data_IF_734216275689
#
_entry.id   IF_734216275689
#
_cell.length_a   1.000
_cell.length_b   1.000
_cell.length_c   1.000
_cell.angle_alpha   90.00
_cell.angle_beta   90.00
_cell.angle_gamma   90.00
#
_symmetry.space_group_name_H-M   'P 1'
#
loop_
_entity.id
_entity.type
_entity.pdbx_description
1 polymer ?
#
# COMPACT_ATOMS: atom_id res chain seq x y z
N UNK A 1 58.84 -9.21 10.40
CA UNK A 1 58.25 -8.36 11.04
C UNK A 1 56.75 -8.50 11.27
N UNK A 2 55.80 -9.45 11.62
CA UNK A 2 54.47 -9.12 11.05
C UNK A 2 53.78 -8.26 12.08
N UNK A 3 52.99 -7.48 11.70
CA UNK A 3 51.71 -7.35 12.61
C UNK A 3 50.32 -8.00 12.21
N UNK A 4 50.16 -8.64 13.26
CA UNK A 4 48.61 -9.07 13.27
C UNK A 4 47.79 -8.11 13.70
N UNK A 5 46.85 -7.34 12.11
CA UNK A 5 45.34 -6.88 12.93
C UNK A 5 44.43 -7.87 14.00
N UNK A 6 44.19 -7.74 14.98
CA UNK A 6 42.94 -8.06 15.26
C UNK A 6 41.78 -7.58 14.85
N UNK A 7 40.86 -8.10 14.69
CA UNK A 7 39.29 -7.18 14.09
C UNK A 7 38.51 -7.83 15.28
N UNK A 8 38.35 -6.97 16.01
CA UNK A 8 36.97 -7.02 16.85
C UNK A 8 35.64 -6.74 16.72
N UNK A 9 35.20 -8.29 16.36
CA UNK A 9 33.55 -8.09 16.34
C UNK A 9 32.90 -7.59 17.20
N UNK A 10 32.02 -6.26 17.11
CA UNK A 10 30.61 -5.99 17.99
C UNK A 10 29.61 -6.61 17.77
N UNK A 11 29.21 -7.21 18.55
CA UNK A 11 27.95 -8.15 18.56
C UNK A 11 27.36 -7.27 19.16
N UNK A 12 26.52 -6.11 17.69
CA UNK A 12 25.23 -6.04 18.64
C UNK A 12 24.39 -5.99 18.90
N UNK A 13 23.94 -6.11 20.30
CA UNK A 13 22.72 -6.78 20.48
C UNK A 13 21.18 -5.91 19.94
N UNK A 14 20.89 -6.32 19.46
CA UNK A 14 18.75 -5.80 18.89
C UNK A 14 18.42 -5.66 20.23
N UNK A 15 17.47 -4.71 20.74
CA UNK A 15 16.72 -4.69 21.73
C UNK A 15 15.36 -4.85 20.42
N UNK A 16 14.52 -5.75 21.11
CA UNK A 16 13.32 -6.10 20.70
C UNK A 16 12.54 -5.22 21.48
N UNK A 17 11.87 -3.93 21.03
CA UNK A 17 11.40 -3.19 21.51
C UNK A 17 9.80 -3.65 21.01
N UNK A 18 9.07 -4.09 22.07
CA UNK A 18 7.47 -4.93 22.10
C UNK A 18 6.56 -3.91 22.31
N UNK A 19 6.05 -3.26 20.73
CA UNK A 19 4.72 -2.34 20.96
C UNK A 19 3.67 -2.90 21.43
N UNK A 20 3.48 -2.64 23.02
CA UNK A 20 2.21 -2.70 23.22
C UNK A 20 1.17 -1.76 22.48
N UNK A 21 0.39 -2.85 22.48
CA UNK A 21 -1.18 -2.34 21.72
C UNK A 21 -2.19 -2.15 23.15
N UNK A 22 -2.44 -0.80 23.35
CA UNK A 22 -3.65 -0.39 24.01
C UNK A 22 -4.76 -1.33 23.69
N UNK A 23 -5.57 -1.88 24.29
CA UNK A 23 -6.33 -1.99 24.12
C UNK A 23 -7.70 -1.44 24.81
N UNK A 24 -8.52 -0.74 23.69
CA UNK A 24 -9.30 0.00 24.35
C UNK A 24 -10.69 -0.53 24.58
N UNK A 25 -11.22 -0.88 26.12
CA UNK A 25 -12.08 -1.93 26.82
C UNK A 25 -13.14 -1.29 26.55
N UNK A 26 -14.15 -2.15 25.90
CA UNK A 26 -15.85 -1.42 25.79
C UNK A 26 -16.65 -1.94 26.77
N UNK A 27 -17.43 -1.97 27.73
CA UNK A 27 -17.70 -2.16 28.55
C UNK A 27 -19.04 -2.34 28.47
N UNK A 28 -20.40 -3.22 28.81
CA UNK A 28 -21.43 -3.51 28.36
C UNK A 28 -22.35 -2.44 29.00
N UNK A 29 -23.28 -1.77 27.83
CA UNK A 29 -24.41 -0.96 28.90
C UNK A 29 -25.38 -2.07 28.28
N UNK A 30 -25.88 -2.25 29.35
CA UNK A 30 -27.30 -3.08 29.74
C UNK A 30 -28.43 -1.83 29.60
N UNK A 31 -29.22 -1.51 28.79
CA UNK A 31 -30.50 -0.77 29.05
C UNK A 31 -31.46 -1.46 28.28
N UNK A 32 -32.63 -2.07 29.11
CA UNK A 32 -33.82 -2.42 28.26
C UNK A 32 -34.53 -1.63 28.51
N UNK A 33 -34.92 -1.05 26.80
CA UNK A 33 -36.28 -0.06 26.55
C UNK A 33 -37.27 -0.78 26.28
N UNK A 34 -37.89 -0.38 26.81
CA UNK A 34 -39.68 -0.66 26.30
C UNK A 34 -40.07 -0.79 24.89
N UNK A 35 -40.99 -1.41 24.74
CA UNK A 35 -41.61 -1.81 23.61
C UNK A 35 -42.65 -0.47 22.96
N UNK A 36 -42.38 0.16 21.79
CA UNK A 36 -42.75 1.10 21.24
C UNK A 36 -43.83 0.65 20.49
N UNK A 37 -45.01 1.24 20.65
CA UNK A 37 -46.16 0.61 19.44
C UNK A 37 -45.52 0.61 17.38
N UNK A 38 -46.29 -0.98 17.28
CA UNK A 38 -46.11 -0.73 15.97
C UNK A 38 -46.76 0.50 15.07
N UNK A 39 -46.35 1.06 14.17
CA UNK A 39 -47.23 1.87 13.36
C UNK A 39 -46.57 3.28 12.37
N UNK A 40 -45.31 3.28 12.50
CA UNK A 40 -44.51 3.98 11.34
C UNK A 40 -43.70 3.23 9.99
N UNK A 41 -44.21 3.23 9.42
CA UNK A 41 -43.20 2.62 8.25
C UNK A 41 -42.21 3.63 7.82
N UNK A 42 -40.79 3.90 8.41
CA UNK A 42 -39.83 4.84 8.12
C UNK A 42 -39.48 4.27 6.75
N UNK A 43 -39.97 5.36 5.21
CA UNK A 43 -39.43 5.38 4.15
C UNK A 43 -37.89 4.95 4.46
N UNK A 44 -37.58 3.64 3.98
CA UNK A 44 -36.55 3.31 3.46
C UNK A 44 -35.85 4.62 2.65
N UNK A 45 -35.34 5.84 2.73
CA UNK A 45 -34.90 6.32 1.86
C UNK A 45 -33.83 5.43 0.78
N UNK A 46 -34.18 5.97 -0.91
CA UNK A 46 -33.63 5.25 -1.67
C UNK A 46 -31.68 5.55 -1.39
N UNK A 47 -31.21 4.26 -1.44
CA UNK A 47 -29.52 4.49 -1.62
C UNK A 47 -29.26 4.94 -3.04
N UNK A 48 -28.72 6.07 -3.34
CA UNK A 48 -27.90 6.84 -4.04
C UNK A 48 -26.92 5.61 -5.07
N UNK A 49 -27.06 5.77 -6.21
CA UNK A 49 -26.76 4.91 -6.98
C UNK A 49 -25.14 5.27 -7.01
N UNK A 50 -24.90 6.19 -8.36
CA UNK A 50 -23.63 6.62 -8.54
C UNK A 50 -23.48 7.90 -7.51
N UNK A 51 -21.82 8.26 -6.57
CA UNK A 51 -22.10 9.19 -6.11
C UNK A 51 -20.74 10.10 -6.38
N UNK A 52 -20.70 11.49 -6.39
CA UNK A 52 -19.66 12.20 -6.35
C UNK A 52 -19.04 12.90 -5.26
N UNK A 53 -18.56 12.45 -4.50
CA UNK A 53 -17.97 13.65 -2.95
C UNK A 53 -16.98 15.10 -4.10
N UNK A 54 -17.27 15.98 -3.33
CA UNK A 54 -16.01 16.81 -4.13
C UNK A 54 -15.22 17.58 -2.53
N UNK A 55 -14.12 17.20 -2.82
CA UNK A 55 -12.79 17.57 -1.57
C UNK A 55 -12.27 19.00 -2.38
N UNK A 56 -12.00 19.98 -1.07
CA UNK A 56 -11.03 21.23 -1.31
C UNK A 56 -9.95 21.12 -0.23
N UNK A 57 -8.72 21.83 -0.07
CA UNK A 57 -7.75 22.57 0.44
C UNK A 57 -8.79 23.68 1.32
N UNK A 58 -8.39 23.36 2.95
CA UNK A 58 -9.02 24.51 3.47
C UNK A 58 -8.95 26.17 2.72
N UNK A 59 -7.90 26.56 2.22
CA UNK A 59 -8.00 27.60 1.67
C UNK A 59 -8.54 27.83 0.49
N UNK A 60 -9.40 26.87 -0.03
CA UNK A 60 -10.39 26.95 -0.93
C UNK A 60 -11.76 26.56 -0.81
N UNK A 61 -12.36 26.79 0.77
CA UNK A 61 -13.27 26.64 1.51
C UNK A 61 -13.70 25.28 1.53
N UNK A 62 -12.75 24.66 1.75
CA UNK A 62 -12.85 22.85 1.99
C UNK A 62 -13.48 22.19 3.80
N UNK A 63 -14.72 21.87 4.01
CA UNK A 63 -14.64 22.05 5.56
C UNK A 63 -15.28 20.60 5.78
N UNK A 64 -14.98 19.67 7.04
CA UNK A 64 -16.09 18.91 7.37
C UNK A 64 -17.30 18.70 7.72
N UNK A 65 -17.30 20.35 7.87
CA UNK A 65 -19.01 20.53 8.32
C UNK A 65 -19.64 20.42 6.99
N UNK A 66 -19.11 20.59 5.94
CA UNK A 66 -19.87 20.47 4.62
C UNK A 66 -20.10 19.44 4.28
N UNK A 67 -21.54 18.85 3.37
CA UNK A 67 -22.01 17.99 2.71
C UNK A 67 -21.13 17.26 1.99
N UNK A 68 -20.21 17.74 0.92
CA UNK A 68 -19.15 17.36 0.06
C UNK A 68 -20.20 16.85 -1.13
N UNK A 69 -21.17 16.68 -1.46
CA UNK A 69 -22.26 16.58 -2.36
C UNK A 69 -22.39 17.35 -3.37
N UNK A 70 -21.48 18.81 -3.23
CA UNK A 70 -21.73 19.43 -4.53
C UNK A 70 -19.84 20.36 -4.42
N UNK A 71 -19.45 20.71 -5.38
CA UNK A 71 -18.22 21.34 -6.16
C UNK A 71 -18.50 23.00 -5.22
N UNK A 72 -19.79 23.20 -4.66
CA UNK A 72 -19.64 24.76 -3.91
C UNK A 72 -19.96 24.53 -2.14
N UNK A 73 -19.85 22.96 -2.13
CA UNK A 73 -19.62 22.74 -0.54
C UNK A 73 -18.65 21.63 -0.44
N UNK A 74 -17.68 21.63 -0.74
CA UNK A 74 -16.64 20.78 -0.52
C UNK A 74 -16.27 20.53 0.79
N UNK A 75 -16.26 18.73 1.40
CA UNK A 75 -15.69 18.71 2.51
C UNK A 75 -13.86 18.73 2.60
N UNK A 76 -13.33 18.90 3.29
CA UNK A 76 -11.61 19.38 3.65
C UNK A 76 -10.82 17.10 3.52
N UNK A 77 -11.74 16.22 3.93
CA UNK A 77 -10.71 15.32 4.62
C UNK A 77 -10.87 13.93 4.20
N UNK A 78 -10.17 13.10 3.27
CA UNK A 78 -10.92 11.67 3.23
C UNK A 78 -11.75 10.97 4.22
N UNK A 79 -11.13 11.52 5.78
CA UNK A 79 -11.73 10.36 6.66
C UNK A 79 -13.11 10.79 6.27
N UNK A 80 -14.04 12.17 6.22
CA UNK A 80 -15.07 12.98 6.28
C UNK A 80 -15.85 12.70 5.14
N UNK A 81 -14.79 11.88 3.72
CA UNK A 81 -15.06 11.42 2.82
C UNK A 81 -16.39 10.24 3.03
N UNK A 82 -15.16 9.28 3.76
CA UNK A 82 -15.35 7.84 4.10
C UNK A 82 -16.84 7.97 5.30
N UNK A 83 -17.07 8.84 6.33
CA UNK A 83 -17.84 8.30 7.05
C UNK A 83 -19.27 9.20 6.08
N UNK A 84 -19.12 10.38 5.19
CA UNK A 84 -20.37 10.92 4.40
C UNK A 84 -20.87 9.58 3.52
N UNK A 85 -19.72 9.05 2.75
CA UNK A 85 -20.24 7.97 2.27
C UNK A 85 -20.57 6.30 2.88
N UNK A 86 -20.25 6.16 4.19
CA UNK A 86 -20.74 5.20 5.00
C UNK A 86 -22.34 5.21 5.69
N UNK A 87 -22.51 6.94 5.23
CA UNK A 87 -23.96 7.40 6.13
C UNK A 87 -24.77 7.25 4.68
N UNK A 88 -24.46 7.25 3.32
CA UNK A 88 -25.21 7.49 1.97
C UNK A 88 -25.62 5.82 1.45
N UNK A 89 -24.24 4.90 1.70
CA UNK A 89 -24.11 3.55 1.68
C UNK A 89 -25.04 3.35 -0.04
N UNK A 90 -24.10 4.13 -1.36
CA UNK A 90 -24.64 3.97 -2.45
C UNK A 90 -24.51 2.67 -3.08
N UNK A 91 -25.30 2.74 -3.96
CA UNK A 91 -25.06 1.10 -4.66
C UNK A 91 -24.37 1.01 -6.34
N UNK A 92 -23.85 2.00 -7.14
CA UNK A 92 -22.79 2.36 -7.77
C UNK A 92 -21.46 2.86 -7.30
N UNK A 93 -20.91 3.25 -8.78
CA UNK A 93 -19.52 3.74 -8.68
C UNK A 93 -19.32 5.28 -7.72
N UNK A 94 -18.63 4.99 -7.03
CA UNK A 94 -17.88 6.52 -6.39
C UNK A 94 -16.73 7.30 -7.19
N UNK A 95 -16.94 8.43 -6.98
CA UNK A 95 -16.23 9.54 -7.18
C UNK A 95 -15.67 10.67 -6.63
N UNK A 96 -14.15 10.68 -6.36
CA UNK A 96 -14.13 11.85 -5.43
C UNK A 96 -12.85 12.58 -5.45
N UNK A 97 -14.10 13.95 -6.31
CA UNK A 97 -12.96 14.92 -6.74
C UNK A 97 -12.44 16.03 -5.96
N UNK A 98 -11.42 15.61 -6.33
CA UNK A 98 -10.03 16.41 -5.22
C UNK A 98 -9.58 17.98 -5.91
N UNK A 99 -9.98 18.61 -5.84
CA UNK A 99 -9.83 20.63 -5.98
C UNK A 99 -8.22 20.45 -6.23
N UNK A 100 -7.59 20.81 -7.22
CA UNK A 100 -5.49 21.40 -7.25
C UNK A 100 -5.18 22.00 -6.04
N UNK A 101 -4.26 21.71 -5.41
CA UNK A 101 -3.77 22.61 -4.15
C UNK A 101 -3.08 21.27 -3.19
N UNK A 102 -2.57 22.19 -1.68
CA UNK A 102 -2.08 20.88 -0.95
C UNK A 102 -2.94 20.84 0.04
N UNK A 103 -3.32 20.03 0.51
CA UNK A 103 -4.23 19.10 1.39
C UNK A 103 -2.84 18.61 2.72
N UNK A 104 -2.41 19.62 3.80
CA UNK A 104 -1.85 18.74 4.85
C UNK A 104 -2.94 17.66 5.53
N UNK A 105 -2.51 16.57 5.59
CA UNK A 105 -3.65 15.38 5.83
C UNK A 105 -2.70 14.22 6.88
N UNK A 106 -3.88 14.30 7.78
CA UNK A 106 -3.17 12.42 8.52
C UNK A 106 -3.34 11.34 7.60
N UNK A 107 -2.71 10.63 8.02
CA UNK A 107 -2.85 9.27 7.90
C UNK A 107 -4.63 8.80 7.85
N UNK A 108 -5.20 7.80 6.86
CA UNK A 108 -6.54 7.71 6.77
C UNK A 108 -6.17 6.34 6.91
N UNK A 109 -7.02 5.40 7.37
CA UNK A 109 -7.43 4.24 7.29
C UNK A 109 -8.78 3.57 6.36
N UNK A 110 -8.60 3.33 4.98
CA UNK A 110 -9.75 2.81 4.38
C UNK A 110 -10.50 1.85 4.52
N UNK A 111 -11.74 1.81 4.91
CA UNK A 111 -12.60 0.41 4.79
C UNK A 111 -13.68 0.30 4.35
N UNK A 112 -14.26 1.44 3.49
CA UNK A 112 -15.54 1.29 3.01
C UNK A 112 -15.16 1.02 1.33
N UNK A 113 -16.16 0.12 1.17
CA UNK A 113 -16.32 -0.38 -0.25
C UNK A 113 -17.73 -0.58 -0.57
N UNK A 114 -17.57 -0.32 -2.36
CA UNK A 114 -19.36 -0.70 -3.06
C UNK A 114 -18.81 -2.31 -3.47
N UNK A 115 -19.37 -3.18 -3.23
CA UNK A 115 -19.00 -4.39 -4.53
C UNK A 115 -19.64 -4.61 -5.07
N UNK A 116 -18.48 -4.63 -6.45
CA UNK A 116 -19.25 -5.07 -7.79
C UNK A 116 -18.83 -3.52 -8.33
N UNK A 117 -18.32 -2.40 -7.75
CA UNK A 117 -18.07 -1.43 -8.07
C UNK A 117 -16.61 -0.39 -7.65
N UNK A 118 -16.34 0.36 -8.09
CA UNK A 118 -15.16 1.19 -7.88
C UNK A 118 -15.33 2.54 -7.24
N UNK A 119 -14.26 3.02 -6.27
CA UNK A 119 -14.26 3.96 -5.97
C UNK A 119 -12.80 4.76 -6.17
N UNK A 120 -13.15 6.02 -7.16
CA UNK A 120 -12.25 6.82 -7.31
C UNK A 120 -12.30 7.86 -7.03
N UNK A 121 -10.47 7.93 -6.78
CA UNK A 121 -9.99 9.47 -6.50
C UNK A 121 -9.19 10.25 -7.41
N UNK A 122 -9.56 11.28 -7.86
CA UNK A 122 -8.93 11.89 -8.47
C UNK A 122 -9.10 13.55 -8.73
N UNK A 123 -7.69 14.23 -9.38
CA UNK A 123 -8.28 15.68 -9.60
C UNK A 123 -9.80 15.94 -10.42
N UNK A 124 -10.36 17.49 -9.48
CA UNK A 124 -11.98 17.75 -9.87
C UNK A 124 -11.70 18.16 -11.35
N UNK A 125 -10.96 18.37 -11.76
CA UNK A 125 -10.87 18.26 -13.59
C UNK A 125 -10.60 17.58 -14.30
N UNK A 126 -10.01 16.17 -14.23
CA UNK A 126 -10.12 15.16 -14.90
C UNK A 126 -11.29 14.53 -15.39
N UNK A 127 -10.89 14.35 -16.54
CA UNK A 127 -12.41 14.49 -17.81
C UNK A 127 -11.66 12.44 -18.34
N UNK A 128 -10.63 12.31 -18.04
CA UNK A 128 -9.87 11.05 -18.54
C UNK A 128 -9.09 11.29 -19.82
N UNK A 129 -7.99 9.89 -19.75
CA UNK A 129 -7.55 10.82 -21.24
C UNK A 129 -5.82 11.05 -20.90
N UNK A 130 -5.61 11.14 -19.89
CA UNK A 130 -4.31 11.84 -19.07
C UNK A 130 -4.26 12.67 -18.06
N UNK A 131 -2.69 13.79 -17.84
CA UNK A 131 -2.86 14.24 -16.64
C UNK A 131 -3.49 16.16 -16.97
N UNK A 132 -4.63 15.97 -16.28
CA UNK A 132 -4.94 17.52 -15.81
C UNK A 132 -4.21 18.29 -15.77
N UNK A 133 -4.81 19.94 -16.55
CA UNK A 133 -3.85 20.58 -16.71
C UNK A 133 -3.77 21.78 -15.09
N UNK A 134 -3.17 21.92 -15.07
CA UNK A 134 -2.66 22.81 -13.40
C UNK A 134 -1.99 21.94 -12.60
N UNK A 135 -1.76 21.00 -12.82
CA UNK A 135 -0.75 20.00 -11.73
C UNK A 135 -1.74 19.31 -10.94
N UNK A 136 -1.26 18.46 -9.90
CA UNK A 136 -2.22 17.33 -8.98
C UNK A 136 -2.26 17.94 -7.73
N UNK A 137 -3.49 17.53 -7.64
CA UNK A 137 -3.52 17.67 -6.11
C UNK A 137 -2.54 16.87 -5.40
N UNK A 138 -1.89 17.58 -4.02
CA UNK A 138 -0.57 17.46 -3.55
C UNK A 138 -1.14 16.77 -1.84
N UNK A 139 -1.07 15.96 -1.48
CA UNK A 139 -1.15 15.33 0.22
C UNK A 139 -0.06 15.37 0.93
N UNK A 140 0.14 16.14 1.48
CA UNK A 140 1.55 16.09 2.55
C UNK A 140 1.40 15.91 4.08
N UNK A 141 2.34 15.30 4.49
CA UNK A 141 2.18 15.07 6.00
C UNK A 141 2.13 16.51 6.76
N UNK A 142 1.01 16.26 7.78
CA UNK A 142 1.06 17.79 8.39
C UNK A 142 2.27 18.26 9.59
N UNK A 143 2.89 17.27 9.48
CA UNK A 143 4.00 16.91 10.87
C UNK A 143 5.43 17.26 10.48
N UNK A 144 5.39 17.92 9.32
CA UNK A 144 6.92 18.41 8.14
C UNK A 144 7.67 18.98 9.64
N UNK A 145 8.62 18.32 9.65
CA UNK A 145 9.69 17.92 10.84
C UNK A 145 9.90 18.15 12.66
N UNK A 146 9.63 17.09 12.97
CA UNK A 146 10.19 16.95 13.91
C UNK A 146 9.12 16.46 15.00
N UNK A 147 8.04 16.22 14.85
CA UNK A 147 7.34 15.27 15.44
C UNK A 147 5.92 13.99 14.99
N UNK A 148 6.98 13.37 13.84
CA UNK A 148 6.20 12.57 12.75
C UNK A 148 6.22 11.08 13.55
N UNK A 149 4.64 10.69 13.85
CA UNK A 149 4.08 9.55 13.78
C UNK A 149 4.16 9.06 12.31
N UNK A 150 5.81 8.16 12.49
CA UNK A 150 5.44 7.31 10.82
C UNK A 150 4.23 7.15 10.26
N UNK A 151 3.96 7.66 9.31
CA UNK A 151 2.33 7.55 8.92
C UNK A 151 2.82 7.24 7.65
N UNK A 152 1.92 6.26 6.79
CA UNK A 152 1.55 5.62 5.84
C UNK A 152 0.05 6.48 5.46
N UNK A 153 0.10 7.45 4.37
CA UNK A 153 -0.94 7.76 3.80
C UNK A 153 -2.02 7.89 3.40
N UNK A 154 -2.00 6.31 2.88
CA UNK A 154 -3.52 5.72 2.81
C UNK A 154 -3.37 4.34 3.43
N UNK A 155 -4.04 3.89 3.99
CA UNK A 155 -4.30 2.25 4.30
C UNK A 155 -5.57 1.66 3.87
N UNK A 156 -5.39 0.89 3.18
CA UNK A 156 -6.48 0.08 2.65
C UNK A 156 -6.85 -0.82 3.29
N UNK A 157 -7.83 -1.25 4.16
CA UNK A 157 -7.99 -2.67 4.88
C UNK A 157 -9.32 -3.33 4.52
N UNK A 158 -9.61 -4.42 4.95
CA UNK A 158 -10.88 -4.83 4.68
C UNK A 158 -12.13 -4.29 5.69
N UNK A 159 -13.25 -4.39 4.92
CA UNK A 159 -14.33 -3.94 6.28
C UNK A 159 -14.77 -5.17 6.46
N UNK A 160 -15.44 -4.31 8.01
CA UNK A 160 -15.59 -5.31 9.04
C UNK A 160 -17.10 -5.91 8.88
N UNK A 161 -17.68 -7.02 9.33
CA UNK A 161 -18.62 -7.44 9.01
C UNK A 161 -19.59 -6.83 9.25
N UNK A 162 -20.95 -6.73 8.56
CA UNK A 162 -21.51 -7.71 7.93
C UNK A 162 -21.13 -7.42 6.32
N UNK A 163 -20.02 -6.68 6.11
CA UNK A 163 -19.58 -6.29 4.16
C UNK A 163 -19.45 -7.96 3.31
N UNK A 164 -20.09 -7.88 2.46
CA UNK A 164 -19.69 -9.08 1.49
C UNK A 164 -18.35 -9.06 1.21
N UNK A 165 -17.04 -7.81 1.60
CA UNK A 165 -16.01 -8.05 1.20
C UNK A 165 -15.24 -7.84 2.66
N UNK A 166 -16.56 -8.53 3.75
CA UNK A 166 -15.06 -8.77 4.72
C UNK A 166 -14.16 -9.35 4.65
N UNK A 167 -14.37 -10.29 4.17
CA UNK A 167 -13.20 -12.18 3.67
C UNK A 167 -12.51 -11.99 2.32
N UNK A 168 -12.35 -10.39 2.00
CA UNK A 168 -11.51 -10.21 0.79
C UNK A 168 -12.63 -10.39 -0.64
N UNK A 169 -11.97 -9.81 -1.69
CA UNK A 169 -12.31 -9.91 -2.81
C UNK A 169 -11.75 -8.20 -3.90
N UNK A 170 -12.74 -8.07 -4.69
CA UNK A 170 -12.20 -7.07 -5.23
C UNK A 170 -12.88 -5.63 -5.13
N UNK A 171 -11.64 -4.46 -4.46
CA UNK A 171 -12.32 -3.72 -3.26
C UNK A 171 -12.29 -2.65 -4.71
N UNK A 172 -11.23 -2.76 -6.46
CA UNK A 172 -11.54 -1.28 -7.16
C UNK A 172 -11.49 -0.36 -6.14
N UNK A 173 -10.61 -0.03 -5.81
CA UNK A 173 -10.06 1.47 -5.49
C UNK A 173 -9.53 2.02 -6.47
N UNK A 174 -9.27 2.92 -7.14
CA UNK A 174 -8.75 3.42 -8.46
C UNK A 174 -8.22 5.21 -7.82
N UNK A 175 -6.80 5.21 -7.77
CA UNK A 175 -6.03 6.45 -7.74
C UNK A 175 -5.71 7.31 -8.82
N UNK A 176 -5.85 8.54 -9.29
CA UNK A 176 -5.35 9.23 -10.57
C UNK A 176 -4.88 10.12 -10.59
N UNK A 177 -3.51 10.64 -10.56
CA UNK A 177 -3.00 11.81 -10.72
C UNK A 177 -2.89 12.96 -9.33
N UNK A 178 -2.54 12.00 -8.04
CA UNK A 178 -2.69 13.18 -7.14
C UNK A 178 -0.82 13.00 -6.57
N UNK A 179 -0.32 13.39 -5.97
CA UNK A 179 0.88 13.87 -5.80
C UNK A 179 0.99 13.48 -3.75
N UNK A 180 1.67 12.13 -3.63
CA UNK A 180 2.21 12.24 -2.28
C UNK A 180 3.34 12.56 -1.80
N UNK A 181 3.30 13.30 -0.51
CA UNK A 181 4.79 13.65 0.18
C UNK A 181 4.85 13.83 1.30
N UNK A 182 6.09 13.71 1.91
CA UNK A 182 6.72 13.83 3.22
C UNK A 182 5.80 12.44 4.62
N UNK A 183 5.64 11.46 3.64
CA UNK A 183 4.98 10.49 4.58
C UNK A 183 6.37 9.43 4.60
N UNK A 184 6.06 8.68 5.48
CA UNK A 184 6.94 7.65 5.50
C UNK A 184 6.71 6.53 4.60
N UNK A 185 5.66 6.05 4.50
CA UNK A 185 5.03 5.24 3.33
C UNK A 185 3.35 6.16 2.39
N UNK A 186 3.82 5.82 1.39
CA UNK A 186 2.24 6.18 0.93
C UNK A 186 0.92 5.45 0.59
N UNK A 187 1.18 4.29 0.03
CA UNK A 187 -0.50 3.64 0.08
C UNK A 187 -0.03 2.64 0.57
N UNK A 188 -0.90 1.53 1.26
CA UNK A 188 -0.66 0.70 1.76
C UNK A 188 -2.01 -0.11 1.62
N UNK A 189 -2.18 -1.26 0.11
CA UNK A 189 -3.27 -2.11 0.15
C UNK A 189 -3.19 -3.75 1.18
N UNK A 190 -3.67 -3.36 2.96
CA UNK A 190 -3.52 -4.33 3.22
C UNK A 190 -4.97 -5.35 3.56
N UNK A 191 -4.69 -6.49 2.80
CA UNK A 191 -5.70 -7.26 2.75
C UNK A 191 -5.58 -8.22 4.40
N UNK A 192 -5.11 -7.97 5.28
CA UNK A 192 -4.74 -8.96 6.16
C UNK A 192 -4.68 -8.01 7.69
N UNK A 193 -5.15 -6.82 7.47
CA UNK A 193 -5.56 -5.99 8.54
C UNK A 193 -6.23 -6.94 9.62
N UNK A 194 -5.89 -7.05 10.67
CA UNK A 194 -6.21 -7.60 11.76
C UNK A 194 -5.24 -9.10 12.09
N UNK A 195 -4.59 -9.55 11.18
CA UNK A 195 -4.01 -11.18 11.29
C UNK A 195 -2.71 -10.44 11.35
N UNK A 196 -2.05 -10.92 12.34
CA UNK A 196 -0.43 -11.17 12.72
C UNK A 196 0.27 -11.44 11.61
N UNK A 197 1.24 -11.68 11.29
CA UNK A 197 1.71 -12.14 10.17
C UNK A 197 3.04 -13.21 10.70
N UNK A 198 2.90 -12.88 12.10
CA UNK A 198 3.03 -14.65 12.56
C UNK A 198 2.47 -15.57 13.08
N UNK A 199 0.82 -15.39 13.36
CA UNK A 199 0.20 -16.09 12.69
C UNK A 199 0.11 -16.74 12.04
N UNK A 200 0.13 -18.69 12.21
CA UNK A 200 0.23 -19.91 11.55
C UNK A 200 -0.97 -19.73 10.61
N UNK A 201 -2.18 -19.24 10.97
CA UNK A 201 -3.25 -19.29 9.49
C UNK A 201 -2.63 -17.98 8.54
N UNK A 202 -1.82 -17.57 8.48
CA UNK A 202 -1.71 -16.74 7.90
C UNK A 202 -0.74 -17.34 6.83
N UNK A 203 0.03 -17.84 6.79
CA UNK A 203 0.90 -18.62 5.70
C UNK A 203 0.70 -19.65 5.07
N UNK A 204 -0.86 -20.03 5.73
CA UNK A 204 -1.05 -21.42 4.78
C UNK A 204 -2.49 -21.19 4.07
N UNK A 205 -3.11 -19.74 4.07
CA UNK A 205 -4.18 -19.60 3.48
C UNK A 205 -4.30 -18.17 2.96
N UNK A 206 -4.19 -18.02 1.52
CA UNK A 206 -3.91 -17.27 0.15
C UNK A 206 -5.45 -16.37 0.39
N UNK A 207 -5.82 -15.32 0.92
CA UNK A 207 -6.49 -14.77 -0.37
C UNK A 207 -7.75 -14.58 0.29
N UNK A 208 -7.85 -13.51 1.07
CA UNK A 208 -9.20 -12.39 1.10
C UNK A 208 -8.76 -10.90 0.62
N UNK A 209 -7.65 -11.04 0.22
CA UNK A 209 -7.19 -9.76 0.01
C UNK A 209 -7.89 -8.59 -0.52
N UNK A 210 -7.21 -7.22 -0.20
CA UNK A 210 -7.37 -6.05 -0.78
C UNK A 210 -7.22 -6.01 -2.51
N UNK A 211 -8.19 -6.47 -3.28
CA UNK A 211 -7.80 -6.69 -4.46
C UNK A 211 -8.31 -6.19 -5.76
N UNK A 212 -7.52 -5.76 -7.01
CA UNK A 212 -8.36 -5.32 -7.86
C UNK A 212 -8.63 -4.13 -8.02
N UNK A 213 -7.42 -3.26 -7.40
CA UNK A 213 -7.03 -1.66 -7.59
C UNK A 213 -6.31 -1.24 -8.03
N UNK A 214 -6.22 -0.01 -8.88
CA UNK A 214 -5.50 1.18 -9.94
C UNK A 214 -5.05 2.29 -9.46
N UNK A 215 -3.65 1.91 -9.35
CA UNK A 215 -2.58 3.31 -9.07
C UNK A 215 -2.04 4.07 -10.65
N UNK A 216 -2.82 5.01 -10.95
CA UNK A 216 -2.13 5.67 -12.39
C UNK A 216 -1.44 7.26 -12.37
N UNK A 217 -0.92 7.44 -13.35
CA UNK A 217 -0.30 8.89 -12.83
C UNK A 217 0.32 9.32 -11.88
N UNK A 218 0.02 8.83 -11.09
CA UNK A 218 0.59 9.44 -9.64
C UNK A 218 1.75 9.61 -9.13
N UNK A 219 2.36 10.90 -8.70
CA UNK A 219 3.71 10.68 -8.29
C UNK A 219 4.11 10.89 -6.13
N UNK A 220 4.63 9.82 -6.20
CA UNK A 220 5.41 9.79 -4.97
C UNK A 220 6.77 10.21 -4.69
N UNK A 221 6.60 11.10 -3.81
CA UNK A 221 8.05 12.29 -3.42
C UNK A 221 8.29 12.39 -2.18
N UNK A 222 9.56 12.35 -1.81
CA UNK A 222 10.01 12.06 -0.52
C UNK A 222 9.42 11.55 0.74
N UNK A 223 9.39 10.10 0.47
CA UNK A 223 8.61 9.11 1.05
C UNK A 223 9.80 8.33 2.06
N UNK A 224 9.99 8.38 3.04
CA UNK A 224 10.38 7.39 4.19
C UNK A 224 10.90 8.10 5.29
N UNK A 225 11.58 7.68 5.97
CA UNK A 225 12.03 8.29 7.40
C UNK A 225 13.32 9.38 7.20
N UNK A 226 13.84 9.87 6.02
CA UNK A 226 14.47 11.10 5.99
C UNK A 226 13.36 12.12 5.76
N UNK A 227 12.38 11.98 5.86
CA UNK A 227 11.26 13.05 4.97
C UNK A 227 10.61 13.12 6.58
N UNK A 228 10.01 11.79 7.13
CA UNK A 228 9.01 11.51 7.98
C UNK A 228 9.92 10.99 9.05
N UNK A 229 10.57 11.39 9.93
CA UNK A 229 11.56 10.91 11.17
C UNK A 229 10.59 10.33 11.89
N UNK A 230 10.12 8.67 12.07
CA UNK A 230 9.56 8.26 13.21
C UNK A 230 9.49 6.60 13.19
N UNK A 231 9.66 6.51 12.22
CA UNK A 231 9.34 5.03 11.81
C UNK A 231 9.98 4.40 10.80
N UNK A 232 10.45 3.46 10.28
CA UNK A 232 11.19 2.65 9.08
C UNK A 232 10.31 2.71 7.85
N UNK A 233 10.37 3.27 7.01
CA UNK A 233 9.58 3.22 5.67
C UNK A 233 9.51 1.81 4.63
N UNK A 234 8.80 0.96 4.30
CA UNK A 234 8.89 0.30 3.81
C UNK A 234 8.61 0.26 2.34
N UNK A 235 7.34 0.87 1.84
CA UNK A 235 7.26 0.91 0.46
C UNK A 235 6.50 2.59 0.29
N UNK A 236 6.68 3.18 -1.03
CA UNK A 236 5.75 3.98 -1.48
C UNK A 236 4.53 3.52 -1.53
N UNK A 237 4.26 2.24 -2.55
CA UNK A 237 2.87 1.30 -2.04
C UNK A 237 3.67 0.07 -1.65
N UNK A 238 2.96 -0.40 -0.72
CA UNK A 238 2.81 -1.79 0.06
C UNK A 238 1.78 -2.76 -0.61
N UNK A 239 2.18 -3.60 -0.80
CA UNK A 239 0.86 -5.04 -0.95
C UNK A 239 0.82 -5.72 -0.07
N UNK A 240 -0.04 -6.04 0.39
CA UNK A 240 -0.02 -7.03 1.43
C UNK A 240 -1.02 -8.32 1.45
N UNK A 241 -1.23 -8.96 0.77
CA UNK A 241 -2.17 -9.90 0.50
C UNK A 241 -3.09 -9.05 -0.52
N UNK A 242 -2.89 -8.80 -2.03
CA UNK A 242 -3.59 -7.52 -2.07
C UNK A 242 -2.70 -8.22 -3.95
N UNK A 243 -3.71 -8.40 -4.89
CA UNK A 243 -3.70 -9.51 -5.92
C UNK A 243 -4.51 -8.63 -7.23
N UNK A 244 -3.76 -8.79 -8.11
CA UNK A 244 -4.66 -8.34 -9.64
C UNK A 244 -4.55 -6.72 -9.92
N UNK A 245 -3.60 -6.12 -8.96
CA UNK A 245 -3.86 -4.74 -9.24
C UNK A 245 -3.09 -4.31 -10.40
N UNK A 246 -3.23 -3.05 -10.47
CA UNK A 246 -2.73 -2.42 -11.80
C UNK A 246 -1.70 -0.99 -11.55
N UNK A 247 -0.66 -1.28 -11.49
CA UNK A 247 0.32 0.27 -11.06
C UNK A 247 1.25 0.72 -12.59
N UNK A 248 0.34 2.08 -12.97
CA UNK A 248 1.01 2.19 -14.35
C UNK A 248 1.40 3.94 -14.40
N UNK A 249 2.45 4.26 -15.33
CA UNK A 249 2.56 5.38 -15.63
C UNK A 249 3.11 6.48 -14.34
N UNK A 250 3.23 6.10 -12.92
CA UNK A 250 3.65 6.64 -12.16
C UNK A 250 5.16 7.01 -12.06
N UNK A 251 5.26 8.08 -10.99
CA UNK A 251 6.60 8.41 -10.66
C UNK A 251 7.26 8.26 -9.54
N UNK A 252 7.90 7.49 -8.75
CA UNK A 252 8.48 6.94 -7.49
C UNK A 252 9.93 7.97 -7.71
N UNK A 253 10.02 9.04 -6.99
CA UNK A 253 11.21 10.20 -6.50
C UNK A 253 11.38 10.37 -5.12
N UNK A 254 12.99 10.16 -4.62
CA UNK A 254 13.02 10.30 -3.58
C UNK A 254 12.99 9.50 -2.54
N UNK A 255 13.12 8.50 -2.71
CA UNK A 255 12.60 7.29 -1.81
C UNK A 255 13.67 7.07 -0.64
N UNK A 256 13.52 7.40 0.32
CA UNK A 256 15.25 7.41 1.53
C UNK A 256 14.49 7.29 2.82
N UNK A 257 15.03 6.01 3.41
CA UNK A 257 15.70 5.61 4.81
C UNK A 257 16.41 6.29 4.86
N UNK A 258 16.83 7.12 6.53
CA UNK A 258 18.21 7.56 6.68
C UNK A 258 18.86 6.58 7.60
N UNK A 259 18.53 5.36 8.05
CA UNK A 259 19.47 4.39 8.28
C UNK A 259 19.23 2.91 7.88
N UNK A 260 18.30 2.03 7.58
CA UNK A 260 18.27 0.99 7.23
C UNK A 260 17.33 1.06 5.67
N UNK A 261 19.05 1.69 5.03
CA UNK A 261 18.68 2.00 3.60
C UNK A 261 17.82 1.03 2.76
N UNK A 262 18.12 -0.77 2.89
CA UNK A 262 17.70 -1.50 2.15
C UNK A 262 16.00 -1.67 2.46
N UNK A 263 15.27 -1.19 3.38
CA UNK A 263 13.93 -1.72 3.63
C UNK A 263 13.36 -0.26 2.99
N UNK A 264 13.73 0.23 2.61
CA UNK A 264 12.41 0.99 1.28
C UNK A 264 12.13 1.16 0.04
N UNK A 265 11.59 0.67 -0.52
CA UNK A 265 10.94 -0.09 -1.78
C UNK A 265 10.00 1.04 -2.55
N UNK A 266 10.29 1.45 -3.81
CA UNK A 266 9.32 1.82 -4.51
C UNK A 266 7.84 1.60 -4.53
N UNK A 267 8.25 -0.24 -4.59
CA UNK A 267 6.96 -0.92 -4.95
C UNK A 267 7.58 -2.55 -4.21
N UNK A 268 6.64 -2.70 -2.83
CA UNK A 268 6.89 -3.93 -1.77
C UNK A 268 5.74 -4.31 -2.16
N UNK A 269 6.08 -5.93 -3.05
CA UNK A 269 5.12 -6.77 -3.24
C UNK A 269 5.16 -7.92 -2.32
N UNK A 270 4.23 -8.28 -1.36
CA UNK A 270 4.58 -8.97 -0.38
C UNK A 270 3.47 -10.08 0.15
N UNK A 271 3.60 -11.11 0.83
CA UNK A 271 2.57 -12.44 1.05
C UNK A 271 1.63 -12.39 0.46
N UNK A 272 1.58 -13.33 -0.56
CA UNK A 272 0.57 -13.62 -1.18
C UNK A 272 0.13 -12.67 -2.52
N UNK A 273 0.53 -10.97 -2.62
CA UNK A 273 0.02 -10.74 -3.68
C UNK A 273 0.50 -10.61 -4.98
N UNK A 274 -0.27 -11.20 -5.70
CA UNK A 274 -0.13 -12.12 -6.98
C UNK A 274 -0.44 -11.75 -7.92
N UNK A 275 -0.49 -11.81 -9.31
CA UNK A 275 -1.34 -10.86 -10.63
C UNK A 275 -1.20 -9.40 -10.34
N UNK A 276 -0.31 -9.38 -10.21
CA UNK A 276 -0.33 -7.62 -10.34
C UNK A 276 0.45 -7.15 -11.31
N UNK A 277 0.01 -6.09 -11.97
CA UNK A 277 0.62 -5.16 -13.38
C UNK A 277 1.63 -4.18 -12.65
N UNK A 278 2.55 -3.83 -13.60
CA UNK A 278 3.61 -2.88 -13.24
C UNK A 278 4.36 -2.24 -14.15
N UNK A 279 3.61 -1.11 -15.24
CA UNK A 279 3.76 -0.72 -16.40
C UNK A 279 4.04 0.43 -16.44
N UNK A 280 5.26 1.02 -17.13
CA UNK A 280 5.37 2.62 -17.51
C UNK A 280 5.95 3.60 -16.47
N UNK A 281 6.09 3.12 -15.59
CA UNK A 281 6.37 3.74 -14.15
C UNK A 281 8.04 4.13 -14.01
N UNK A 282 8.34 5.36 -13.50
CA UNK A 282 9.50 5.85 -13.57
C UNK A 282 9.96 6.01 -12.60
N UNK A 283 11.11 5.10 -11.57
CA UNK A 283 11.48 4.77 -10.57
C UNK A 283 13.06 5.74 -10.34
N UNK A 284 13.29 6.40 -9.50
CA UNK A 284 14.09 7.81 -9.06
C UNK A 284 14.64 7.89 -8.44
N UNK A 285 15.91 8.07 -7.87
CA UNK A 285 16.73 7.97 -6.41
C UNK A 285 15.78 7.49 -5.55
N UNK A 286 15.58 6.17 -5.16
CA UNK A 286 15.60 5.82 -4.13
C UNK A 286 16.56 4.61 -3.46
N UNK A 287 16.62 4.74 -2.38
CA UNK A 287 18.30 3.93 -1.71
C UNK A 287 17.62 2.69 -1.09
N UNK A 288 16.75 1.95 -1.45
CA UNK A 288 16.53 0.34 -1.63
C UNK A 288 15.90 0.13 -3.18
N UNK A 289 15.75 -1.36 -3.47
CA UNK A 289 15.52 -1.84 -4.39
C UNK A 289 13.94 -1.35 -4.71
N UNK A 290 14.23 -0.74 -6.23
CA UNK A 290 12.69 -0.04 -6.58
C UNK A 290 11.74 -1.02 -6.30
N UNK A 291 11.66 -2.44 -6.90
CA UNK A 291 10.57 -2.88 -6.74
C UNK A 291 11.56 -4.60 -6.03
N UNK A 292 10.45 -4.73 -4.55
CA UNK A 292 10.55 -5.75 -4.01
C UNK A 292 9.35 -6.70 -3.91
N UNK A 293 9.41 -8.13 -4.37
CA UNK A 293 8.79 -9.28 -4.29
C UNK A 293 9.18 -9.89 -2.92
N UNK A 294 7.90 -10.48 -2.37
CA UNK A 294 8.50 -11.01 -1.28
C UNK A 294 6.78 -12.56 -1.15
N UNK A 295 7.61 -13.49 -0.46
CA UNK A 295 6.74 -14.65 -0.02
C UNK A 295 5.53 -15.40 -0.80
N UNK A 296 5.25 -15.95 -1.70
CA UNK A 296 4.38 -16.34 -2.31
C UNK A 296 3.46 -15.12 -3.57
N UNK A 297 4.60 -13.77 -3.41
CA UNK A 297 4.00 -13.05 -4.65
C UNK A 297 4.15 -13.36 -5.79
N UNK A 298 3.21 -14.53 -6.66
CA UNK A 298 3.41 -14.71 -7.65
C UNK A 298 2.80 -14.48 -9.00
N UNK A 299 3.52 -14.66 -9.86
CA UNK A 299 2.75 -14.08 -11.13
C UNK A 299 2.26 -12.79 -11.40
N UNK A 300 3.58 -11.73 -10.75
CA UNK A 300 3.65 -10.30 -11.00
C UNK A 300 4.42 -10.34 -12.47
N UNK A 301 3.80 -8.99 -13.13
CA UNK A 301 4.07 -8.37 -14.44
C UNK A 301 4.85 -7.35 -14.50
N UNK A 302 6.66 -7.12 -14.10
CA UNK A 302 6.98 -5.97 -14.03
C UNK A 302 7.22 -5.58 -15.57
N UNK A 303 7.18 -4.55 -16.50
CA UNK A 303 7.40 -4.27 -17.74
C UNK A 303 7.41 -3.32 -18.41
N UNK A 304 8.63 -2.86 -19.07
CA UNK A 304 8.14 -1.19 -19.39
C UNK A 304 8.20 0.04 -18.76
N UNK A 305 8.99 -0.42 -17.61
CA UNK A 305 9.17 0.94 -16.79
C UNK A 305 10.29 0.79 -16.47
N UNK A 306 10.75 2.38 -16.40
CA UNK A 306 12.69 3.18 -16.48
C UNK A 306 12.64 3.30 -15.01
N UNK A 307 14.33 2.87 -14.73
CA UNK A 307 14.82 2.79 -13.73
C UNK A 307 15.83 3.50 -13.55
N UNK A 308 16.06 4.74 -12.65
CA UNK A 308 17.33 5.35 -12.76
C UNK A 308 17.80 5.41 -11.21
N UNK A 309 19.23 5.61 -11.07
CA UNK A 309 19.56 5.77 -9.77
C UNK A 309 19.04 5.31 -8.87
N UNK A 310 18.74 3.96 -8.94
CA UNK A 310 18.29 3.28 -7.62
C UNK A 310 19.09 2.83 -6.98
N UNK A 311 19.25 3.54 -6.03
CA UNK A 311 20.43 3.19 -4.77
C UNK A 311 20.83 1.71 -4.23
N UNK A 312 19.71 0.69 -4.22
CA UNK A 312 19.56 -0.46 -3.24
C UNK A 312 20.31 -1.33 -4.47
N UNK A 313 20.28 -2.61 -3.69
CA UNK A 313 20.88 -4.20 -4.62
C UNK A 313 20.80 -4.09 -6.62
N UNK A 314 19.65 -4.07 -6.63
CA UNK A 314 19.09 -4.12 -7.87
C UNK A 314 17.55 -3.50 -7.86
N UNK A 315 17.32 -3.34 -9.14
CA UNK A 315 16.33 -2.90 -9.74
C UNK A 315 14.78 -3.36 -9.35
N UNK A 316 15.02 -4.47 -9.10
CA UNK A 316 14.43 -5.57 -9.06
C UNK A 316 14.55 -7.15 -7.72
N UNK A 317 14.20 -6.98 -6.87
CA UNK A 317 14.56 -8.12 -5.74
C UNK A 317 13.41 -9.00 -5.45
N UNK A 318 13.44 -10.62 -5.90
CA UNK A 318 12.59 -10.92 -5.28
C UNK A 318 13.05 -12.08 -4.19
N UNK A 319 13.06 -11.79 -2.68
CA UNK A 319 13.65 -11.91 -1.40
C UNK A 319 12.25 -13.27 -1.26
N UNK A 320 12.71 -13.97 0.51
CA UNK A 320 12.25 -14.72 1.18
C UNK A 320 12.49 -15.04 2.24
N UNK A 321 12.27 -15.03 3.39
CA UNK A 321 12.65 -14.84 4.92
C UNK A 321 12.50 -16.88 5.00
N UNK A 322 13.78 -16.93 5.11
CA UNK A 322 14.14 -18.60 5.89
C UNK A 322 13.81 -18.91 6.88
N UNK A 323 14.83 -20.05 7.48
CA UNK A 323 14.35 -20.12 9.17
C UNK A 323 15.07 -19.22 9.93
N UNK A 324 15.97 -18.10 9.53
CA UNK A 324 16.93 -17.60 10.33
C UNK A 324 15.74 -16.12 10.80
N UNK A 325 14.66 -15.78 10.00
CA UNK A 325 13.38 -14.63 10.50
C UNK A 325 12.40 -15.37 11.32
N UNK A 326 12.77 -16.48 11.65
CA UNK A 326 11.74 -17.50 12.44
C UNK A 326 12.14 -17.57 13.98
N UNK A 327 13.30 -16.86 14.52
CA UNK A 327 14.05 -17.23 15.65
C UNK A 327 12.46 -16.97 16.73
N UNK A 328 12.34 -18.25 17.35
CA UNK A 328 11.48 -18.79 18.40
C UNK A 328 10.48 -18.91 18.66
N UNK A 329 9.75 -19.12 16.94
CA UNK A 329 8.14 -19.62 17.35
C UNK A 329 8.50 -21.09 15.97
N UNK A 330 7.86 -22.06 16.21
CA UNK A 330 7.72 -23.38 15.58
C UNK A 330 8.03 -23.23 14.52
N UNK A 331 9.76 -23.85 14.02
CA UNK A 331 9.99 -23.27 12.48
C UNK A 331 9.04 -23.84 11.17
N UNK A 332 8.41 -24.93 11.15
CA UNK A 332 7.95 -25.45 10.14
C UNK A 332 6.63 -24.47 9.54
N UNK A 333 6.29 -23.72 10.28
CA UNK A 333 4.93 -23.21 10.45
C UNK A 333 4.35 -22.09 9.68
N UNK A 334 5.87 -21.30 9.65
CA UNK A 334 5.64 -19.54 9.62
C UNK A 334 6.81 -19.24 8.23
N UNK A 335 7.42 -20.25 7.58
CA UNK A 335 8.31 -19.84 7.29
C UNK A 335 7.84 -19.39 5.70
N UNK A 336 7.80 -18.18 5.09
CA UNK A 336 8.10 -17.71 3.83
C UNK A 336 8.70 -18.33 2.86
N UNK A 337 8.11 -18.53 1.95
CA UNK A 337 8.06 -19.37 0.23
C UNK A 337 8.55 -18.37 -0.51
N UNK A 338 9.56 -18.90 -1.55
CA UNK A 338 9.84 -18.13 -2.92
C UNK A 338 8.83 -17.66 -3.51
N UNK A 339 9.12 -16.89 -4.00
CA UNK A 339 7.47 -16.37 -5.27
C UNK A 339 7.97 -16.73 -6.64
N UNK A 340 6.92 -17.35 -7.63
CA UNK A 340 7.24 -18.14 -8.52
C UNK A 340 6.69 -17.52 -9.87
N UNK A 341 7.03 -17.57 -10.69
CA UNK A 341 5.99 -17.07 -12.30
C UNK A 341 5.97 -15.26 -12.34
N UNK A 342 6.99 -15.02 -11.54
CA UNK A 342 7.27 -13.62 -12.02
C UNK A 342 8.06 -12.83 -13.27
N UNK A 343 7.53 -12.02 -13.50
CA UNK A 343 8.22 -11.68 -15.03
C UNK A 343 8.77 -10.10 -14.91
N UNK A 344 10.08 -9.96 -15.27
CA UNK A 344 10.49 -8.71 -15.27
C UNK A 344 11.62 -8.27 -16.97
N UNK A 345 10.90 -7.73 -17.59
CA UNK A 345 10.53 -7.63 -19.16
C UNK A 345 10.55 -6.20 -19.31
N UNK A 346 11.25 -5.93 -21.29
CA UNK A 346 11.79 -4.92 -21.32
C UNK A 346 11.61 -3.44 -20.58
N UNK A 347 11.87 -3.47 -19.20
CA UNK A 347 12.75 -2.58 -18.66
C UNK A 347 13.66 -1.64 -19.58
N UNK A 348 13.85 -0.23 -19.02
CA UNK A 348 14.95 -0.01 -19.58
C UNK A 348 15.76 0.78 -17.72
N UNK A 349 16.66 0.34 -18.35
CA UNK A 349 17.44 0.78 -16.79
C UNK A 349 18.67 1.23 -16.82
N UNK A 350 18.55 2.61 -16.57
CA UNK A 350 19.85 3.83 -16.97
C UNK A 350 21.22 3.82 -16.66
N UNK A 351 22.10 4.12 -16.69
CA UNK A 351 23.27 4.50 -16.27
C UNK A 351 23.26 5.08 -14.87
N UNK A 352 24.34 4.13 -14.10
CA UNK A 352 24.37 4.46 -12.24
C UNK A 352 23.35 4.16 -11.56
N UNK A 353 22.28 3.02 -11.92
CA UNK A 353 21.60 2.63 -11.63
C UNK A 353 22.00 0.78 -11.33
N UNK A 354 21.82 0.18 -10.26
CA UNK A 354 22.45 -1.06 -9.98
C UNK A 354 21.45 -2.03 -10.63
N UNK A 355 21.53 -2.83 -11.59
CA UNK A 355 20.62 -3.66 -12.68
C UNK A 355 21.24 -5.13 -12.50
N UNK A 356 21.59 -5.29 -11.26
CA UNK A 356 21.59 -6.73 -11.05
C UNK A 356 20.07 -7.60 -10.69
N UNK A 357 19.41 -8.44 -11.62
CA UNK A 357 18.53 -9.01 -11.19
C UNK A 357 18.84 -10.22 -10.43
N UNK A 358 18.73 -9.40 -9.27
CA UNK A 358 18.80 -10.89 -8.32
C UNK A 358 17.84 -11.41 -8.28
N UNK A 359 18.11 -12.67 -8.78
CA UNK A 359 16.77 -14.08 -8.69
C UNK A 359 16.68 -14.69 -7.01
N UNK A 360 15.83 -14.91 -6.29
CA UNK A 360 16.21 -14.94 -5.34
C UNK A 360 17.66 -16.06 -4.92
N UNK A 361 18.46 -15.63 -4.41
CA UNK A 361 19.69 -16.70 -4.16
C UNK A 361 19.43 -17.55 -3.28
N UNK A 362 18.63 -17.93 -2.25
CA UNK A 362 18.52 -18.39 -1.44
C UNK A 362 17.71 -19.44 -1.99
N UNK A 363 18.14 -20.64 -1.90
CA UNK A 363 17.55 -22.09 -2.07
C UNK A 363 16.78 -22.58 -0.93
N UNK A 364 15.66 -22.53 -0.49
CA UNK A 364 14.84 -22.87 0.22
C UNK A 364 15.06 -24.11 0.50
N UNK A 365 15.78 -24.75 1.60
CA UNK A 365 16.05 -26.27 2.13
C UNK A 365 14.48 -26.22 2.69
N UNK A 366 14.00 -26.75 1.89
CA UNK A 366 12.89 -28.32 2.34
C UNK A 366 11.30 -27.94 2.64
N UNK A 367 11.21 -29.21 1.49
CA UNK A 367 9.65 -29.72 2.27
C UNK A 367 7.94 -28.41 1.58
N UNK A 368 7.53 -29.10 1.30
CA UNK A 368 6.00 -28.76 1.39
C UNK A 368 5.64 -27.85 2.88
N UNK A 369 4.85 -26.55 2.98
CA UNK A 369 4.09 -26.03 1.62
C UNK A 369 4.88 -25.27 0.54
N UNK A 370 6.19 -25.21 0.39
CA UNK A 370 6.83 -24.10 -0.40
C UNK A 370 7.61 -24.63 -1.92
N UNK A 371 6.93 -25.74 -2.41
CA UNK A 371 7.06 -25.98 -3.66
C UNK A 371 6.69 -25.18 -4.92
N UNK A 372 7.63 -24.89 -5.66
CA UNK A 372 7.22 -23.79 -6.98
C UNK A 372 7.02 -25.40 -7.90
N UNK A 373 5.93 -24.95 -8.81
CA UNK A 373 5.39 -25.70 -9.68
C UNK A 373 6.03 -26.40 -10.91
N UNK A 374 6.35 -27.87 -11.06
CA UNK A 374 7.20 -28.10 -11.95
C UNK A 374 7.63 -27.54 -13.26
N UNK A 375 8.40 -27.38 -13.59
CA UNK A 375 8.54 -26.42 -14.97
C UNK A 375 8.24 -24.62 -14.76
N UNK A 376 7.86 -24.36 -13.53
CA UNK A 376 7.60 -22.80 -13.85
C UNK A 376 8.51 -22.43 -13.38
N UNK A 377 9.60 -21.45 -13.84
CA UNK A 377 10.77 -20.71 -13.36
C UNK A 377 9.84 -19.23 -12.38
N UNK A 378 11.36 -19.08 -11.51
CA UNK A 378 11.08 -18.10 -10.33
C UNK A 378 10.74 -17.00 -10.85
N UNK A 379 12.12 -15.97 -11.87
CA UNK A 379 11.49 -14.97 -12.82
C UNK A 379 12.23 -15.09 -13.94
N UNK A 380 11.25 -14.89 -15.02
CA UNK A 380 11.78 -14.23 -16.48
C UNK A 380 11.96 -12.91 -16.69
N UNK A 381 13.43 -13.12 -17.08
CA UNK A 381 13.77 -11.81 -17.71
C UNK A 381 13.87 -11.92 -19.44
N UNK A 382 13.58 -10.62 -19.83
CA UNK A 382 13.55 -10.59 -21.62
C UNK A 382 13.44 -8.94 -21.37
N UNK A 383 14.15 -8.66 -22.76
CA UNK A 383 13.93 -7.58 -23.04
C UNK A 383 14.39 -6.41 -22.47
N UNK A 384 15.15 -6.30 -21.45
CA UNK A 384 15.64 -5.17 -20.65
C UNK A 384 16.81 -4.81 -21.13
N UNK A 385 17.22 -3.72 -21.22
CA UNK A 385 17.97 -2.33 -21.82
C UNK A 385 18.85 -1.70 -20.40
N UNK A 386 20.17 -1.60 -21.00
CA UNK A 386 20.92 -0.76 -20.29
C UNK A 386 21.21 0.35 -20.68
#
# INVERSE_FOLDING_TARGET
>A
MLVSLAVAAIVGGGSALAAAAAQAGVAPAGAQAGLAPAGAQVGVAARPGNVTIYLAPASQGGKDSNTGLTSSSPILTLAHAQQVLSGLNPTGNVTIRIKQGTYVANAITWSFYVPGHTISFMPANYSGGGRPAGGDPVFADPTSKGTHIGQTWFTAVLPPAPSPLHDGGNTGLRFYYLTIEDYTQGISFNGQAGHSWHNSTFYVQPSTGVNGNDVSGMTFHDIGDSFAPSQTGYGAILFTDSSGDAISNNTFDDLYNSGDTDQLHALYITHFSSGNTVDGNLFENTNGEAVKVRDRSNNNDIFSNTFKATGGVAAYLDDFCDQQCVNGASPKKYRECASYGNRFADNIIETGTLWDLIPPGETYAGGAPCSIPKGVERLHTAGNKS
#
